data_IF_136856544862
#
_entry.id   IF_136856544862
#
_cell.length_a   1.000
_cell.length_b   1.000
_cell.length_c   1.000
_cell.angle_alpha   90.00
_cell.angle_beta   90.00
_cell.angle_gamma   90.00
#
_symmetry.space_group_name_H-M   'P 1'
#
loop_
_entity.id
_entity.type
_entity.pdbx_description
1 polymer ?
#
# COMPACT_ATOMS: atom_id res chain seq x y z
N UNK A 1 -16.09 -1.85 28.98
CA UNK A 1 -15.11 -0.12 28.83
C UNK A 1 -14.47 -0.08 27.56
N UNK A 2 -13.11 -1.78 28.07
CA UNK A 2 -12.50 -2.34 26.99
C UNK A 2 -13.25 -3.04 25.50
N UNK A 3 -14.43 -3.59 25.71
CA UNK A 3 -15.38 -3.62 24.13
C UNK A 3 -15.67 -2.50 23.75
N UNK A 4 -15.64 -1.14 23.81
CA UNK A 4 -15.94 -0.29 22.78
C UNK A 4 -15.05 0.33 22.64
N UNK A 5 -13.72 0.33 23.51
CA UNK A 5 -11.93 0.85 22.46
C UNK A 5 -11.68 -0.55 21.72
N UNK A 6 -12.27 -1.46 21.98
CA UNK A 6 -11.95 -2.90 20.75
C UNK A 6 -12.78 -2.57 19.58
N UNK A 7 -14.58 -2.43 19.52
CA UNK A 7 -15.61 -2.40 18.61
C UNK A 7 -14.95 -0.77 17.87
N UNK A 8 -14.80 0.24 18.10
CA UNK A 8 -14.02 1.80 17.82
C UNK A 8 -13.04 1.26 17.14
N UNK A 9 -12.05 0.59 17.47
CA UNK A 9 -11.03 -0.13 16.45
C UNK A 9 -11.31 -0.71 15.43
N UNK A 10 -12.27 -1.78 15.52
CA UNK A 10 -12.76 -2.70 14.16
C UNK A 10 -13.47 -2.08 13.39
N UNK A 11 -14.38 -0.91 13.75
CA UNK A 11 -15.07 -0.36 12.76
C UNK A 11 -13.45 1.08 12.09
N UNK A 12 -12.95 1.33 13.02
CA UNK A 12 -11.89 2.31 12.28
C UNK A 12 -10.96 1.35 11.12
N UNK A 13 -11.01 0.64 11.43
CA UNK A 13 -9.91 -0.62 10.32
C UNK A 13 -10.92 -1.46 9.50
N UNK A 14 -11.66 -0.87 8.87
CA UNK A 14 -12.52 -0.82 7.99
C UNK A 14 -11.83 -0.36 6.58
N UNK A 15 -11.20 -1.67 5.43
CA UNK A 15 -10.40 -0.78 4.87
C UNK A 15 -10.88 -0.09 4.22
N UNK A 16 -10.72 1.55 4.03
CA UNK A 16 -11.19 2.30 3.09
C UNK A 16 -10.27 2.56 2.20
N UNK A 17 -10.50 2.07 0.79
CA UNK A 17 -9.86 2.10 -0.28
C UNK A 17 -9.02 3.50 -0.10
N UNK A 18 -9.45 4.31 -0.02
CA UNK A 18 -8.70 6.02 0.36
C UNK A 18 -7.95 6.19 1.30
N UNK A 19 -7.90 5.12 2.55
CA UNK A 19 -7.02 5.15 3.38
C UNK A 19 -5.84 6.45 3.79
N UNK A 20 -5.15 6.84 3.08
CA UNK A 20 -4.02 7.77 2.87
C UNK A 20 -3.38 8.22 4.17
N UNK A 21 -2.72 7.92 5.67
CA UNK A 21 -2.23 8.64 6.37
C UNK A 21 -1.52 9.72 6.43
N UNK A 22 -1.20 10.74 6.57
CA UNK A 22 -0.24 11.76 6.30
C UNK A 22 0.97 11.71 7.29
N UNK A 23 1.74 12.04 7.01
CA UNK A 23 3.43 12.06 8.24
C UNK A 23 2.68 13.55 8.62
N UNK A 24 2.81 13.97 9.97
CA UNK A 24 2.63 14.78 10.56
C UNK A 24 3.89 15.40 11.70
N UNK A 25 4.82 14.59 11.68
CA UNK A 25 6.01 14.20 12.40
C UNK A 25 5.74 13.50 14.02
N UNK A 26 4.19 13.39 14.35
CA UNK A 26 3.57 12.54 14.95
C UNK A 26 3.17 11.13 14.80
N UNK A 27 2.82 10.50 13.37
CA UNK A 27 2.62 9.88 12.87
C UNK A 27 3.91 8.89 12.97
N UNK A 28 3.82 7.40 13.56
CA UNK A 28 4.29 6.23 14.15
C UNK A 28 3.82 5.30 12.95
N UNK A 29 5.12 4.54 12.17
CA UNK A 29 5.10 2.73 11.80
C UNK A 29 5.00 1.84 12.91
N UNK A 30 3.97 1.11 13.30
CA UNK A 30 4.57 -0.12 14.49
C UNK A 30 4.76 -0.84 13.63
N UNK A 31 6.31 -1.57 13.58
CA UNK A 31 6.25 -3.06 12.85
C UNK A 31 6.28 -4.25 13.74
N UNK A 32 4.97 -5.03 13.86
CA UNK A 32 5.14 -6.47 14.75
C UNK A 32 5.81 -7.36 14.54
N UNK A 33 6.59 -8.33 15.38
CA UNK A 33 6.68 -9.63 14.89
C UNK A 33 5.68 -10.95 15.03
N UNK A 34 6.21 -11.54 14.40
CA UNK A 34 4.94 -13.42 14.77
C UNK A 34 4.08 -13.36 14.97
N UNK A 35 4.72 -13.08 16.40
CA UNK A 35 3.71 -12.95 18.13
C UNK A 35 2.98 -12.11 18.47
N UNK A 36 2.91 -10.76 17.32
CA UNK A 36 2.07 -9.44 17.57
C UNK A 36 2.77 -8.53 18.70
N UNK A 37 3.95 -8.59 19.14
CA UNK A 37 4.71 -7.95 20.10
C UNK A 37 5.26 -6.58 18.73
N UNK A 38 5.67 -5.24 19.24
CA UNK A 38 5.99 -4.41 18.68
C UNK A 38 7.52 -4.78 18.97
N UNK A 39 8.34 -4.68 17.37
CA UNK A 39 8.90 -5.08 16.51
C UNK A 39 10.19 -3.97 17.39
N UNK A 40 9.54 -2.71 16.35
CA UNK A 40 10.14 -1.70 16.00
C UNK A 40 9.27 -0.70 15.08
N UNK A 41 9.58 0.87 16.05
CA UNK A 41 8.69 1.73 14.99
C UNK A 41 9.63 2.79 14.72
N UNK A 42 8.74 3.63 13.45
CA UNK A 42 9.60 4.44 12.97
C UNK A 42 8.59 5.93 12.89
N UNK A 43 9.13 6.92 12.53
CA UNK A 43 8.37 8.12 12.65
C UNK A 43 8.09 8.51 10.94
N UNK A 44 6.53 8.66 10.94
CA UNK A 44 6.87 9.10 9.01
C UNK A 44 6.70 10.69 9.04
N UNK A 45 7.97 10.83 8.42
CA UNK A 45 8.26 11.88 7.78
C UNK A 45 7.53 13.04 7.58
N UNK A 46 7.71 14.27 7.51
CA UNK A 46 6.75 15.59 7.28
C UNK A 46 6.46 15.44 5.53
N UNK A 47 5.07 15.61 4.98
CA UNK A 47 4.58 15.45 3.82
C UNK A 47 4.86 13.97 2.78
N UNK A 48 4.90 13.05 3.90
CA UNK A 48 5.19 11.49 3.68
C UNK A 48 3.99 10.72 3.90
N UNK A 49 3.43 9.92 3.05
CA UNK A 49 1.81 9.34 3.15
C UNK A 49 2.28 7.85 3.62
N UNK A 50 1.50 7.12 4.65
CA UNK A 50 1.35 6.06 4.68
C UNK A 50 0.00 5.07 3.90
N UNK A 51 0.43 3.98 3.21
CA UNK A 51 -0.88 3.31 2.56
C UNK A 51 -0.62 1.72 2.50
N UNK A 52 -1.21 0.77 2.05
CA UNK A 52 -1.47 0.12 1.65
C UNK A 52 -0.83 -0.26 0.12
N UNK A 53 -0.24 -0.99 -0.34
CA UNK A 53 0.38 -1.21 -1.74
C UNK A 53 -1.00 -0.85 -2.84
N UNK A 54 -1.86 -1.30 -2.61
CA UNK A 54 -3.26 -1.35 -3.09
C UNK A 54 -3.69 0.02 -2.83
N UNK A 55 -3.55 0.83 -2.44
CA UNK A 55 -4.00 1.96 -1.89
C UNK A 55 -3.36 2.83 -2.82
N UNK A 56 -2.02 2.63 -2.84
CA UNK A 56 -0.78 3.05 -3.42
C UNK A 56 -1.05 2.87 -4.85
N UNK A 57 -1.46 1.42 -5.76
CA UNK A 57 -1.94 1.40 -6.82
C UNK A 57 -2.83 2.28 -7.58
N UNK A 58 -4.13 2.27 -6.99
CA UNK A 58 -5.19 2.80 -7.01
C UNK A 58 -4.88 4.40 -7.46
N UNK A 59 -4.34 5.10 -6.34
CA UNK A 59 -4.02 6.41 -6.46
C UNK A 59 -3.04 6.59 -8.04
N UNK A 60 -2.29 6.03 -7.95
CA UNK A 60 -1.38 6.07 -9.22
C UNK A 60 -2.26 6.06 -10.48
N UNK A 61 -2.87 4.69 -10.70
CA UNK A 61 -4.03 4.30 -12.02
C UNK A 61 -5.18 5.98 -12.15
N UNK A 62 -4.97 6.65 -11.23
CA UNK A 62 -6.10 7.56 -11.12
C UNK A 62 -5.85 9.13 -12.12
N UNK A 63 -4.15 8.73 -11.78
CA UNK A 63 -2.81 9.92 -12.14
C UNK A 63 -2.63 9.73 -13.54
N UNK A 64 -2.93 8.59 -14.22
CA UNK A 64 -2.66 7.96 -15.67
C UNK A 64 -1.37 7.21 -15.09
N UNK A 65 -0.69 6.69 -14.51
CA UNK A 65 0.29 5.63 -14.34
C UNK A 65 -0.05 4.47 -13.75
N UNK A 66 0.66 3.49 -14.40
CA UNK A 66 0.23 2.28 -14.28
C UNK A 66 1.27 1.52 -13.20
N UNK A 67 1.12 0.88 -12.34
CA UNK A 67 2.10 0.01 -11.38
C UNK A 67 2.25 -1.30 -11.79
N UNK A 68 3.64 -1.76 -12.48
CA UNK A 68 3.71 -2.90 -12.74
C UNK A 68 4.47 -3.52 -12.58
N UNK A 69 4.89 -5.02 -11.96
CA UNK A 69 5.60 -5.73 -12.13
C UNK A 69 6.49 -6.29 -12.95
N UNK A 70 8.08 -5.95 -12.37
CA UNK A 70 8.87 -5.68 -13.34
C UNK A 70 9.62 -7.40 -14.33
N UNK A 71 9.19 -8.26 -13.38
CA UNK A 71 9.34 -9.94 -13.93
C UNK A 71 8.54 -10.09 -14.90
N UNK A 72 7.11 -9.66 -14.42
CA UNK A 72 6.03 -9.96 -15.58
C UNK A 72 6.19 -9.20 -17.18
N UNK A 73 6.78 -7.39 -16.82
CA UNK A 73 7.24 -7.14 -18.05
C UNK A 73 8.56 -7.59 -18.87
N UNK A 74 9.35 -8.02 -18.71
CA UNK A 74 10.24 -8.58 -18.83
C UNK A 74 9.91 -9.89 -19.69
N UNK A 75 9.17 -10.58 -19.56
CA UNK A 75 8.42 -11.97 -20.41
C UNK A 75 7.41 -11.43 -20.99
N UNK A 76 7.20 -10.24 -21.08
CA UNK A 76 5.56 -10.08 -21.88
C UNK A 76 6.92 -9.71 -23.67
N UNK A 77 6.01 -10.56 -24.84
CA UNK A 77 6.09 -10.09 -26.40
C UNK A 77 5.53 -8.09 -26.16
N UNK A 78 5.92 -7.39 -27.68
CA UNK A 78 5.76 -6.00 -27.05
C UNK A 78 4.20 -6.04 -27.38
N UNK A 79 3.09 -7.21 -28.33
CA UNK A 79 1.89 -7.09 -28.48
C UNK A 79 1.05 -7.40 -26.80
N UNK A 80 1.49 -8.15 -26.33
CA UNK A 80 0.85 -8.18 -24.33
C UNK A 80 1.01 -6.96 -23.73
N UNK A 81 2.38 -6.41 -24.07
CA UNK A 81 2.64 -5.45 -23.62
C UNK A 81 1.77 -3.86 -24.06
N UNK A 82 1.03 -4.07 -24.93
CA UNK A 82 -0.05 -3.13 -25.78
C UNK A 82 -1.57 -3.58 -25.12
N UNK A 83 -1.59 -4.80 -24.77
CA UNK A 83 -3.31 -5.68 -24.39
C UNK A 83 -3.08 -5.40 -22.95
N UNK A 84 -2.33 -4.68 -22.08
CA UNK A 84 -2.28 -4.93 -20.57
C UNK A 84 -3.57 -4.34 -20.08
N UNK A 85 -4.34 -4.79 -18.74
CA UNK A 85 -3.51 -5.33 -17.93
C UNK A 85 -4.17 -6.15 -16.84
N UNK A 86 -2.63 -7.88 -17.35
CA UNK A 86 -2.94 -8.81 -16.67
C UNK A 86 -2.60 -9.22 -14.64
N UNK A 87 -3.39 -10.09 -14.03
CA UNK A 87 -2.99 -10.37 -12.59
C UNK A 87 -2.28 -10.76 -12.31
N UNK A 88 -0.86 -10.00 -11.54
CA UNK A 88 0.47 -10.60 -11.15
C UNK A 88 1.06 -10.39 -9.72
N UNK A 89 1.60 -11.41 -8.83
CA UNK A 89 1.61 -11.32 -7.60
C UNK A 89 3.19 -11.43 -7.91
N UNK A 90 3.90 -10.64 -7.37
CA UNK A 90 5.19 -10.71 -7.64
C UNK A 90 5.94 -9.47 -7.00
N UNK A 91 6.94 -9.36 -6.20
CA UNK A 91 7.69 -7.76 -5.25
C UNK A 91 8.00 -7.23 -6.00
N UNK A 92 8.61 -6.68 -7.38
CA UNK A 92 9.13 -5.76 -7.98
C UNK A 92 8.69 -5.02 -8.80
N UNK A 93 7.94 -3.68 -8.28
CA UNK A 93 7.01 -2.82 -9.17
C UNK A 93 7.80 -1.73 -9.92
N UNK A 94 7.48 -0.90 -11.28
CA UNK A 94 7.81 -0.41 -11.94
C UNK A 94 6.71 0.65 -12.08
N UNK A 95 7.15 1.80 -12.41
CA UNK A 95 6.18 3.16 -12.94
C UNK A 95 6.12 3.27 -14.21
N UNK A 96 5.07 3.23 -14.87
CA UNK A 96 5.23 3.53 -16.43
C UNK A 96 3.84 4.91 -16.48
N UNK A 97 4.12 5.73 -17.77
CA UNK A 97 4.06 6.57 -17.96
C UNK A 97 3.87 7.03 -19.28
#
# INVERSE_FOLDING_TARGET
>A
MFDRMEAELHQNNTPSADKMIPGNGRTLVVHFDEHGNIRFTETVPDGALVCTLDTFQFYLEKQGWALVNRSAIKNMTVEQLLDWPPESPDNQYHLFK
#
